data_IF_029752015522
#
_entry.id   IF_029752015522
#
_cell.length_a   1.000
_cell.length_b   1.000
_cell.length_c   1.000
_cell.angle_alpha   90.00
_cell.angle_beta   90.00
_cell.angle_gamma   90.00
#
_symmetry.space_group_name_H-M   'P 1'
#
loop_
_entity.id
_entity.type
_entity.pdbx_description
1 polymer ?
#
# COMPACT_ATOMS: atom_id res chain seq x y z
N UNK A 1 13.30 -4.40 -35.47
CA UNK A 1 13.13 -5.25 -34.58
C UNK A 1 13.23 -4.60 -33.05
N UNK A 2 11.91 -4.23 -32.72
CA UNK A 2 11.27 -3.28 -31.54
C UNK A 2 11.12 -4.44 -30.23
N UNK A 3 12.41 -3.97 -29.81
CA UNK A 3 12.43 -4.86 -28.10
C UNK A 3 11.43 -3.87 -27.72
N UNK A 4 9.94 -5.02 -27.36
CA UNK A 4 8.87 -4.04 -26.70
C UNK A 4 9.56 -4.68 -24.94
N UNK A 5 10.03 -4.09 -24.46
CA UNK A 5 10.38 -3.91 -23.16
C UNK A 5 8.88 -4.05 -22.18
N UNK A 6 8.55 -4.98 -22.25
CA UNK A 6 7.31 -5.67 -20.77
C UNK A 6 7.69 -4.30 -19.81
N UNK A 7 7.22 -3.76 -19.74
CA UNK A 7 7.50 -2.84 -18.46
C UNK A 7 6.26 -3.20 -17.40
N UNK A 8 6.57 -4.12 -16.54
CA UNK A 8 5.80 -4.65 -15.82
C UNK A 8 5.67 -3.53 -14.72
N UNK A 9 4.56 -3.20 -14.43
CA UNK A 9 4.08 -1.85 -13.48
C UNK A 9 4.37 -2.81 -12.12
N UNK A 10 4.83 -2.10 -11.40
CA UNK A 10 4.65 -2.26 -9.65
C UNK A 10 3.97 -1.39 -8.95
N UNK A 11 2.97 -1.92 -8.76
CA UNK A 11 2.22 -1.13 -6.98
C UNK A 11 2.50 -1.40 -5.63
N UNK A 12 2.77 -0.34 -5.17
CA UNK A 12 2.97 -0.80 -3.44
C UNK A 12 2.06 -0.15 -3.03
N UNK A 13 0.80 -0.87 -2.27
CA UNK A 13 -0.25 -0.33 -1.44
C UNK A 13 0.51 -0.49 -0.22
N UNK A 14 0.08 0.57 0.55
CA UNK A 14 0.42 0.75 2.14
C UNK A 14 -1.09 0.90 3.22
N UNK A 15 -1.20 0.07 3.17
CA UNK A 15 -2.34 0.29 4.59
C UNK A 15 -2.01 1.11 6.11
N UNK A 16 -2.61 1.86 6.25
CA UNK A 16 -2.19 2.61 7.42
C UNK A 16 -3.55 2.65 8.21
N UNK A 17 -4.26 1.81 7.98
CA UNK A 17 -5.74 1.43 9.00
C UNK A 17 -5.24 0.67 9.82
N UNK A 18 -5.53 1.00 11.37
CA UNK A 18 -5.51 -0.01 12.52
C UNK A 18 -6.99 -0.68 12.86
N UNK A 19 -7.78 -0.65 11.67
CA UNK A 19 -9.09 -0.89 11.86
C UNK A 19 -9.30 -2.66 11.30
N UNK A 20 -8.23 -3.11 10.32
CA UNK A 20 -8.08 -4.49 9.57
C UNK A 20 -9.55 -4.44 8.41
N UNK A 21 -10.13 -5.42 8.92
CA UNK A 21 -11.16 -5.67 8.32
C UNK A 21 -12.70 -4.58 8.28
N UNK A 22 -12.39 -4.27 9.23
CA UNK A 22 -13.58 -2.80 9.64
C UNK A 22 -12.84 -1.79 8.77
N UNK A 23 -11.81 -1.28 7.63
CA UNK A 23 -11.72 -0.35 7.17
C UNK A 23 -12.08 -0.11 6.07
N UNK A 24 -12.74 1.38 5.88
CA UNK A 24 -13.45 1.80 4.82
C UNK A 24 -12.49 1.96 3.71
N UNK A 25 -11.10 2.67 4.80
CA UNK A 25 -10.42 3.61 3.52
C UNK A 25 -9.50 1.80 2.56
N UNK A 26 -9.42 0.67 3.51
CA UNK A 26 -8.49 -0.17 2.71
C UNK A 26 -9.61 -0.79 1.72
N UNK A 27 -11.30 -1.18 2.14
CA UNK A 27 -12.31 -0.86 1.36
C UNK A 27 -12.11 -0.34 -0.27
N UNK A 28 -11.88 0.35 0.15
CA UNK A 28 -11.76 1.58 -1.25
C UNK A 28 -10.58 1.55 -2.50
N UNK A 29 -9.70 1.47 -1.48
CA UNK A 29 -8.15 1.17 -1.85
C UNK A 29 -8.29 -0.55 -2.50
N UNK A 30 -8.67 -1.57 -1.89
CA UNK A 30 -8.67 -2.86 -2.81
C UNK A 30 -9.67 -2.56 -4.02
N UNK A 31 -10.93 -2.08 -3.86
CA UNK A 31 -11.26 -1.83 -5.04
C UNK A 31 -10.61 -1.25 -6.00
N UNK A 32 -9.85 -0.24 -6.26
CA UNK A 32 -9.49 0.46 -6.96
C UNK A 32 -8.19 -0.48 -7.72
N UNK A 33 -7.79 -1.24 -6.91
CA UNK A 33 -6.93 -1.99 -7.18
C UNK A 33 -7.03 -3.09 -8.02
N UNK A 34 -8.32 -3.62 -7.81
CA UNK A 34 -8.96 -4.82 -8.28
C UNK A 34 -9.27 -4.15 -9.54
N UNK A 35 -9.89 -2.95 -10.08
CA UNK A 35 -9.75 -2.53 -11.13
C UNK A 35 -8.66 -2.09 -11.88
N UNK A 36 -7.64 -1.54 -11.24
CA UNK A 36 -6.25 -1.62 -12.34
C UNK A 36 -5.86 -3.42 -12.83
N UNK A 37 -5.66 -4.25 -12.19
CA UNK A 37 -5.75 -5.93 -12.26
C UNK A 37 -6.58 -6.27 -13.29
N UNK A 38 -7.39 -5.35 -13.57
CA UNK A 38 -9.11 -6.03 -14.66
C UNK A 38 -8.17 -5.77 -16.00
N UNK A 39 -7.68 -3.88 -15.86
CA UNK A 39 -7.43 -3.41 -17.07
C UNK A 39 -5.55 -3.82 -17.55
N UNK A 40 -4.81 -4.11 -16.53
CA UNK A 40 -3.65 -5.01 -16.48
C UNK A 40 -3.15 -6.25 -15.83
N UNK A 41 -3.50 -7.27 -16.79
CA UNK A 41 -3.43 -8.35 -15.72
C UNK A 41 -1.27 -8.24 -15.36
N UNK A 42 -0.68 -8.02 -16.06
CA UNK A 42 0.83 -8.32 -15.51
C UNK A 42 0.79 -6.96 -14.53
N UNK A 43 0.07 -6.46 -13.93
CA UNK A 43 0.11 -5.48 -12.65
C UNK A 43 0.48 -6.66 -11.29
N UNK A 44 1.65 -6.03 -11.27
CA UNK A 44 2.29 -6.48 -9.65
C UNK A 44 1.56 -5.71 -8.81
N UNK A 45 1.64 -6.18 -7.53
CA UNK A 45 0.81 -5.26 -6.27
C UNK A 45 1.54 -5.90 -5.07
N UNK A 46 2.46 -5.41 -4.34
CA UNK A 46 2.98 -5.38 -2.74
C UNK A 46 2.09 -4.79 -2.06
N UNK A 47 1.72 -4.91 -0.73
CA UNK A 47 1.07 -4.76 0.31
C UNK A 47 1.97 -5.00 1.95
N UNK A 48 2.06 -3.56 2.49
CA UNK A 48 2.45 -3.53 3.15
C UNK A 48 1.14 -2.77 4.32
N UNK A 49 0.92 -4.07 5.34
CA UNK A 49 -0.23 -3.41 6.29
C UNK A 49 0.90 -3.01 7.58
N UNK A 50 0.95 -1.40 7.68
CA UNK A 50 1.71 -1.50 8.92
C UNK A 50 1.32 -1.08 10.29
N UNK A 51 0.30 -1.86 10.78
CA UNK A 51 0.04 -2.44 11.94
C UNK A 51 0.20 -4.30 12.24
N UNK A 52 0.30 -4.44 10.92
CA UNK A 52 0.55 -6.27 11.20
C UNK A 52 2.09 -6.54 10.80
N UNK A 53 2.63 -5.53 9.92
CA UNK A 53 4.46 -5.26 9.58
C UNK A 53 5.41 -5.17 10.40
N UNK A 54 5.31 -5.52 12.12
CA UNK A 54 6.12 -5.60 12.90
C UNK A 54 7.56 -4.43 12.87
N UNK A 55 6.67 -3.07 12.19
CA UNK A 55 7.36 -2.25 11.98
C UNK A 55 8.49 -1.51 13.39
N UNK A 56 9.34 -1.01 13.14
CA UNK A 56 10.40 -0.50 14.29
C UNK A 56 9.73 0.77 14.82
N UNK A 57 9.77 0.65 16.21
CA UNK A 57 9.30 1.91 16.95
C UNK A 57 10.10 2.82 15.98
N UNK A 58 9.15 3.91 15.77
CA UNK A 58 9.63 5.74 15.60
C UNK A 58 10.94 5.92 16.45
N UNK A 59 12.18 6.16 15.77
CA UNK A 59 13.15 6.30 16.72
C UNK A 59 12.46 8.06 17.59
N UNK A 60 13.37 8.14 18.68
CA UNK A 60 12.90 9.46 19.89
C UNK A 60 12.82 10.83 19.13
N UNK A 61 12.81 11.18 17.91
CA UNK A 61 12.38 12.10 17.06
C UNK A 61 11.13 12.28 16.48
N UNK A 62 10.08 11.42 16.34
CA UNK A 62 8.95 11.24 15.87
C UNK A 62 7.87 11.42 16.27
N UNK A 63 8.01 10.71 17.97
CA UNK A 63 6.50 11.21 18.97
C UNK A 63 6.38 12.72 18.68
N UNK A 64 7.20 13.58 18.35
CA UNK A 64 6.78 14.67 18.63
C UNK A 64 6.42 15.18 17.64
N UNK A 65 6.02 14.75 15.97
CA UNK A 65 5.39 14.90 14.94
C UNK A 65 3.83 14.50 14.60
N UNK A 66 3.62 13.62 15.98
CA UNK A 66 1.90 13.54 16.15
C UNK A 66 0.99 13.78 17.21
N UNK A 67 1.66 14.30 18.28
CA UNK A 67 1.51 14.56 19.77
C UNK A 67 1.75 15.86 20.46
N UNK A 68 2.49 16.77 19.30
CA UNK A 68 2.70 18.26 19.72
C UNK A 68 1.06 19.15 18.90
N UNK A 69 0.32 19.38 20.37
CA UNK A 69 -0.75 20.58 20.26
C UNK A 69 -0.14 21.65 19.90
#
# INVERSE_FOLDING_TARGET
MRVLLVLMTTLLHINASARGENSQSRAIATTFIDGLRAKDSSLEVDTIDLFDAGLPDFGTHAAAAKLLR
#
